data_IF_114170917293
#
_entry.id   IF_114170917293
#
_cell.length_a   1.000
_cell.length_b   1.000
_cell.length_c   1.000
_cell.angle_alpha   90.00
_cell.angle_beta   90.00
_cell.angle_gamma   90.00
#
_symmetry.space_group_name_H-M   'P 1'
#
loop_
_entity.id
_entity.type
_entity.pdbx_description
1 polymer ?
#
# COMPACT_ATOMS: atom_id res chain seq x y z
N UNK A 1 1.35 8.08 11.00
CA UNK A 1 2.39 7.34 10.76
C UNK A 1 3.28 8.62 9.77
N UNK A 2 4.76 8.55 9.84
CA UNK A 2 5.09 9.63 9.13
C UNK A 2 5.49 8.77 7.60
N UNK A 3 5.25 9.71 6.68
CA UNK A 3 5.42 8.97 5.22
C UNK A 3 7.04 8.91 4.63
N UNK A 4 6.79 7.42 3.98
CA UNK A 4 8.15 6.92 3.97
C UNK A 4 9.20 6.42 4.54
N UNK A 5 8.51 6.20 5.64
CA UNK A 5 8.78 4.78 6.98
C UNK A 5 9.44 3.74 6.23
N UNK A 6 8.98 3.00 5.61
CA UNK A 6 8.85 1.73 5.24
C UNK A 6 10.67 1.96 4.02
N UNK A 7 10.47 3.05 3.33
CA UNK A 7 11.19 3.21 2.89
C UNK A 7 13.05 3.10 3.13
N UNK A 8 13.03 4.03 4.34
CA UNK A 8 14.39 4.02 5.39
C UNK A 8 14.58 2.96 5.97
N UNK A 9 12.89 1.82 6.04
CA UNK A 9 13.64 0.33 6.60
C UNK A 9 13.60 -0.27 5.54
N UNK A 10 14.18 0.09 4.24
CA UNK A 10 14.04 -0.75 3.85
C UNK A 10 13.00 -1.99 2.69
N UNK A 11 11.90 -1.73 3.20
CA UNK A 11 10.93 -2.74 2.89
C UNK A 11 10.52 -2.12 1.87
N UNK A 12 10.34 -2.96 1.02
CA UNK A 12 9.68 -3.33 -0.24
C UNK A 12 8.11 -3.36 -0.13
N UNK A 13 7.10 -2.15 -0.40
CA UNK A 13 5.97 -2.83 -0.01
C UNK A 13 5.26 -2.40 -1.45
N UNK A 14 3.54 -3.06 -1.24
CA UNK A 14 3.17 -3.09 -2.37
C UNK A 14 2.88 -2.08 -3.23
N UNK A 15 2.54 -1.03 -2.89
CA UNK A 15 2.81 0.58 -4.10
C UNK A 15 4.49 0.21 -5.10
N UNK A 16 5.05 0.41 -4.15
CA UNK A 16 6.82 -0.26 -4.73
C UNK A 16 6.82 -1.10 -5.50
N UNK A 17 6.85 -2.36 -5.29
CA UNK A 17 6.67 -4.03 -6.16
C UNK A 17 5.90 -3.65 -7.29
N UNK A 18 4.84 -2.94 -6.79
CA UNK A 18 3.89 -2.67 -8.44
C UNK A 18 4.73 -2.00 -9.39
N UNK A 19 4.98 -0.99 -8.85
CA UNK A 19 5.91 0.05 -9.76
C UNK A 19 6.86 -0.63 -10.61
N UNK A 20 7.72 -1.35 -9.76
CA UNK A 20 9.07 -2.06 -10.20
C UNK A 20 8.98 -2.71 -11.09
N UNK A 21 7.09 -3.44 -11.35
CA UNK A 21 7.03 -4.37 -12.53
C UNK A 21 7.07 -3.24 -13.74
N UNK A 22 6.22 -2.53 -13.73
CA UNK A 22 6.08 -1.10 -14.63
C UNK A 22 6.89 -0.18 -15.39
N UNK A 23 8.27 -0.34 -14.71
CA UNK A 23 9.12 0.84 -15.42
C UNK A 23 10.02 -0.06 -16.06
N UNK A 24 10.79 0.91 -16.84
CA UNK A 24 12.26 0.53 -17.24
C UNK A 24 13.30 0.17 -16.70
N UNK A 25 14.16 -0.67 -16.61
CA UNK A 25 15.01 -1.29 -16.32
C UNK A 25 15.78 -0.40 -15.71
N UNK A 26 16.05 1.02 -16.35
CA UNK A 26 17.16 1.75 -15.75
C UNK A 26 16.14 2.36 -14.76
N UNK A 27 14.84 2.90 -14.45
CA UNK A 27 14.41 3.39 -13.75
C UNK A 27 14.07 2.32 -12.17
N UNK A 28 13.99 1.23 -12.72
CA UNK A 28 14.20 -0.14 -11.78
C UNK A 28 15.47 -0.31 -11.03
N UNK A 29 16.26 -0.55 -11.29
CA UNK A 29 17.72 -0.29 -10.95
C UNK A 29 17.47 0.99 -9.66
N UNK A 30 17.21 2.43 -10.72
CA UNK A 30 17.05 3.20 -10.11
C UNK A 30 16.68 3.40 -8.71
N UNK A 31 15.50 2.58 -8.47
CA UNK A 31 14.28 2.31 -7.09
C UNK A 31 15.07 1.56 -6.64
N UNK A 32 15.68 0.68 -6.65
CA UNK A 32 16.14 -0.34 -6.18
C UNK A 32 17.89 -0.03 -5.31
N UNK A 33 18.41 0.81 -5.98
CA UNK A 33 19.33 1.38 -5.80
C UNK A 33 18.99 2.41 -4.51
N UNK A 34 18.37 3.27 -4.64
CA UNK A 34 17.50 4.29 -3.97
C UNK A 34 16.97 3.81 -2.30
N UNK A 35 16.51 2.84 -2.82
CA UNK A 35 15.98 1.85 -1.55
C UNK A 35 16.93 0.90 -0.73
N UNK A 36 18.23 0.89 -1.46
CA UNK A 36 19.04 -0.06 -0.92
C UNK A 36 20.11 0.87 -0.47
N UNK A 37 20.95 1.83 -1.33
CA UNK A 37 21.83 2.45 -0.35
C UNK A 37 21.49 3.89 -0.36
N UNK A 38 20.16 4.59 -0.46
CA UNK A 38 20.37 5.83 0.22
C UNK A 38 18.82 5.94 0.93
N UNK A 39 18.43 4.74 1.61
CA UNK A 39 17.27 5.28 2.30
C UNK A 39 17.36 6.30 3.43
N UNK A 40 18.46 6.62 3.77
CA UNK A 40 18.67 7.72 4.79
C UNK A 40 18.19 8.98 4.21
N UNK A 41 18.87 9.27 3.35
CA UNK A 41 18.73 10.48 2.32
C UNK A 41 16.96 11.02 1.77
N UNK A 42 17.39 11.95 2.72
CA UNK A 42 15.76 12.92 3.39
C UNK A 42 15.14 13.27 1.47
N UNK A 43 16.19 13.88 0.95
CA UNK A 43 15.75 14.09 -0.71
C UNK A 43 15.32 12.72 -1.35
N UNK A 44 16.13 11.82 -1.18
CA UNK A 44 16.37 10.77 -2.32
C UNK A 44 14.41 9.68 -1.78
N UNK A 45 14.76 10.03 -0.93
CA UNK A 45 13.28 9.11 0.13
C UNK A 45 12.01 9.77 -0.58
N UNK A 46 12.12 10.94 -0.90
CA UNK A 46 11.06 11.89 -1.75
C UNK A 46 11.20 11.79 -2.72
N UNK A 47 12.33 11.83 -3.51
CA UNK A 47 11.86 11.52 -4.90
C UNK A 47 10.76 9.59 -5.49
N UNK A 48 11.77 9.18 -4.29
CA UNK A 48 11.22 8.04 -4.74
C UNK A 48 9.64 7.82 -4.43
N UNK A 49 9.35 8.65 -3.04
CA UNK A 49 7.67 8.58 -2.82
C UNK A 49 7.02 8.81 -4.12
N UNK A 50 7.47 10.43 -4.49
CA UNK A 50 6.71 11.25 -5.71
C UNK A 50 6.56 9.93 -7.14
N UNK A 51 7.95 9.35 -7.27
CA UNK A 51 7.85 8.27 -8.65
C UNK A 51 6.79 7.49 -8.51
N UNK A 52 6.67 6.84 -7.01
CA UNK A 52 5.36 5.53 -6.71
C UNK A 52 4.81 5.94 -6.69
N UNK A 53 4.48 7.22 -6.32
CA UNK A 53 2.98 8.08 -6.74
C UNK A 53 2.74 8.31 -8.00
N UNK A 54 3.38 9.10 -8.76
CA UNK A 54 3.17 9.07 -10.38
C UNK A 54 2.89 7.89 -11.27
N UNK A 55 3.65 6.67 -10.89
CA UNK A 55 3.49 5.64 -11.65
C UNK A 55 2.35 4.80 -11.09
N UNK A 56 1.64 5.50 -10.37
CA UNK A 56 0.21 4.71 -9.82
C UNK A 56 0.30 3.43 -8.75
N UNK A 57 1.35 3.62 -7.93
CA UNK A 57 1.64 2.61 -7.04
C UNK A 57 0.72 2.79 -5.61
N UNK A 58 0.54 3.83 -5.37
CA UNK A 58 -0.27 4.04 -3.97
C UNK A 58 -2.09 3.76 -4.78
N UNK A 59 -2.74 4.40 -6.07
CA UNK A 59 -3.75 3.67 -6.31
C UNK A 59 -3.80 2.13 -6.60
N UNK A 60 -2.98 1.58 -7.17
CA UNK A 60 -3.31 0.17 -7.41
C UNK A 60 -2.95 -0.27 -5.45
N UNK A 61 -2.05 -0.27 -4.59
CA UNK A 61 -2.40 -0.31 -3.25
C UNK A 61 -3.79 -0.09 -2.77
N UNK A 62 -4.08 0.93 -2.99
CA UNK A 62 -5.74 1.38 -2.44
C UNK A 62 -6.96 0.31 -3.29
N UNK A 63 -6.68 0.07 -4.42
CA UNK A 63 -7.46 -0.91 -5.44
C UNK A 63 -7.78 -2.46 -4.50
N UNK A 64 -6.14 -2.86 -4.17
CA UNK A 64 -5.92 -4.01 -3.97
C UNK A 64 -6.77 -3.96 -2.19
N UNK A 65 -6.72 -3.02 -1.28
CA UNK A 65 -6.85 -2.89 -0.74
C UNK A 65 -8.56 -2.57 -0.11
N UNK A 66 -9.37 -2.29 -1.17
CA UNK A 66 -10.81 -2.39 -1.53
C UNK A 66 -11.06 -3.55 -1.62
N UNK A 67 -10.55 -4.08 -2.42
CA UNK A 67 -10.70 -5.11 -3.44
C UNK A 67 -10.75 -6.60 -2.21
N UNK A 68 -10.27 -6.63 -0.97
CA UNK A 68 -10.29 -7.55 0.18
C UNK A 68 -10.83 -7.05 0.98
N UNK A 69 -11.26 -5.87 0.96
CA UNK A 69 -12.93 -5.76 2.27
C UNK A 69 -14.21 -6.17 1.37
N UNK A 70 -13.68 -6.23 -0.14
CA UNK A 70 -14.99 -6.88 -0.48
C UNK A 70 -15.17 -7.98 -0.07
N UNK A 71 -14.31 -8.74 -0.67
CA UNK A 71 -13.87 -10.12 -0.35
C UNK A 71 -14.80 -10.41 0.95
N UNK A 72 -13.90 -9.94 2.14
CA UNK A 72 -14.35 -10.25 2.99
C UNK A 72 -15.49 -9.85 3.52
N UNK A 73 -16.48 -8.96 3.01
CA UNK A 73 -17.91 -8.53 3.57
C UNK A 73 -18.91 -9.69 2.82
N UNK A 74 -18.24 -10.07 1.39
CA UNK A 74 -18.91 -11.63 0.71
C UNK A 74 -19.03 -12.36 1.81
N UNK A 75 -17.63 -13.00 2.22
CA UNK A 75 -17.32 -14.22 3.05
C UNK A 75 -18.09 -13.85 4.43
N UNK A 76 -18.87 -13.07 4.87
CA UNK A 76 -19.46 -12.17 6.12
C UNK A 76 -20.57 -12.44 6.08
N UNK A 77 -21.41 -12.29 4.35
CA UNK A 77 -22.71 -12.35 4.06
C UNK A 77 -23.15 -13.63 4.18
N UNK A 78 -22.61 -14.65 4.51
CA UNK A 78 -22.86 -16.11 4.66
C UNK A 78 -23.37 -16.42 5.88
N UNK A 79 -22.81 -15.70 6.72
CA UNK A 79 -23.41 -16.01 8.60
C UNK A 79 -24.72 -15.60 8.16
N UNK A 80 -25.25 -15.89 9.00
CA UNK A 80 -26.99 -15.57 9.77
C UNK A 80 -26.84 -14.33 10.66
N UNK A 81 -27.28 -13.08 10.48
CA UNK A 81 -27.36 -11.80 11.49
C UNK A 81 -27.50 -12.14 12.45
N UNK A 82 -26.26 -11.65 13.06
CA UNK A 82 -25.99 -11.51 14.88
C UNK A 82 -25.63 -10.29 14.92
N UNK A 83 -24.72 -9.60 16.47
CA UNK A 83 -24.52 -8.77 17.05
C UNK A 83 -22.85 -8.85 16.76
N UNK A 84 -21.97 -10.10 16.30
CA UNK A 84 -20.72 -10.39 16.31
C UNK A 84 -20.89 -10.42 14.87
N UNK A 85 -21.80 -10.96 13.73
CA UNK A 85 -21.32 -10.77 12.14
C UNK A 85 -21.34 -9.00 12.23
N UNK A 86 -21.89 -8.10 12.71
CA UNK A 86 -22.39 -6.37 12.71
C UNK A 86 -20.77 -6.00 13.37
N UNK A 87 -20.58 -6.33 14.46
CA UNK A 87 -19.07 -6.24 14.83
C UNK A 87 -17.76 -6.00 13.60
N UNK A 88 -17.86 -7.76 12.87
CA UNK A 88 -17.20 -7.75 11.95
C UNK A 88 -17.13 -6.90 10.66
N UNK A 89 -18.60 -6.63 10.35
CA UNK A 89 -18.73 -5.81 8.85
C UNK A 89 -18.07 -4.25 9.68
N UNK A 90 -18.20 -3.86 10.78
CA UNK A 90 -17.89 -2.43 11.18
C UNK A 90 -16.75 -2.33 11.38
N UNK A 91 -15.91 -3.33 11.63
CA UNK A 91 -14.43 -3.59 12.06
C UNK A 91 -13.72 -3.48 10.54
N UNK A 92 -14.25 -4.58 9.66
CA UNK A 92 -13.59 -4.22 8.30
C UNK A 92 -13.95 -2.76 7.34
N UNK A 93 -15.02 -2.65 7.80
CA UNK A 93 -14.83 -0.47 6.87
C UNK A 93 -13.93 0.25 7.52
N UNK A 94 -14.24 -0.11 9.11
CA UNK A 94 -13.36 1.15 9.71
C UNK A 94 -11.91 0.98 9.67
N UNK A 95 -11.58 -0.02 9.61
CA UNK A 95 -9.92 -0.58 9.00
C UNK A 95 -9.61 0.28 7.47
N UNK A 96 -10.69 0.47 6.68
CA UNK A 96 -10.69 1.36 5.59
C UNK A 96 -10.97 2.50 5.23
N UNK A 97 -11.25 3.31 6.15
CA UNK A 97 -11.39 4.35 5.85
C UNK A 97 -10.73 5.03 6.64
N UNK A 98 -9.93 4.83 7.45
CA UNK A 98 -9.14 5.39 8.35
C UNK A 98 -8.78 6.87 7.22
N UNK A 99 -8.95 8.24 7.95
CA UNK A 99 -9.36 9.24 7.46
C UNK A 99 -8.28 10.12 8.45
N UNK A 100 -6.50 10.11 8.40
CA UNK A 100 -5.70 10.44 9.45
C UNK A 100 -5.96 11.95 9.13
#
# INVERSE_FOLDING_TARGET
KPTGIDIKEQKMTLPLIYVLNQVSPKEKAWLINSVKNHNKDKKRVNEVIAFVKDNGGLQYAVTRMKKFQEEALEILSEYPDSPYKDSLVLMVNYVIDRKK
#
